data_IF_255449243385
#
_entry.id   IF_255449243385
#
_cell.length_a   1.000
_cell.length_b   1.000
_cell.length_c   1.000
_cell.angle_alpha   90.00
_cell.angle_beta   90.00
_cell.angle_gamma   90.00
#
_symmetry.space_group_name_H-M   'P 1'
#
loop_
_entity.id
_entity.type
_entity.pdbx_description
1 polymer ?
#
# COMPACT_ATOMS: atom_id res chain seq x y z
N UNK A 1 5.10 -3.19 3.06
CA UNK A 1 3.82 -3.31 3.67
C UNK A 1 4.41 -3.52 5.35
N UNK A 2 4.92 -4.20 5.56
CA UNK A 2 5.56 -4.29 7.10
C UNK A 2 6.17 -2.76 7.28
N UNK A 3 7.32 -2.67 6.69
CA UNK A 3 7.76 -1.27 6.65
C UNK A 3 7.08 0.17 6.69
N UNK A 4 5.83 -0.05 5.71
CA UNK A 4 4.90 1.19 5.99
C UNK A 4 3.85 1.16 7.02
N UNK A 5 3.27 0.07 7.48
CA UNK A 5 2.66 0.10 8.47
C UNK A 5 2.63 -0.23 9.69
N UNK A 6 4.13 -1.14 10.22
CA UNK A 6 4.75 -0.55 11.53
C UNK A 6 4.99 0.99 11.77
N UNK A 7 4.68 1.84 11.21
CA UNK A 7 4.64 3.25 11.82
C UNK A 7 2.99 3.22 11.95
N UNK A 8 2.55 4.37 12.78
CA UNK A 8 1.84 4.77 13.30
C UNK A 8 0.95 5.49 12.87
N UNK A 9 1.81 6.68 12.30
CA UNK A 9 1.24 7.49 11.59
C UNK A 9 0.50 7.29 10.12
N UNK A 10 1.65 6.63 9.53
CA UNK A 10 1.02 5.98 7.87
C UNK A 10 -0.28 4.92 8.18
N UNK A 11 -0.36 4.03 9.54
CA UNK A 11 -1.37 2.98 9.86
C UNK A 11 -2.81 3.68 10.33
N UNK A 12 -2.52 4.77 11.08
CA UNK A 12 -3.94 6.10 11.30
C UNK A 12 -4.56 6.94 9.71
N UNK A 13 -3.93 6.95 8.49
CA UNK A 13 -4.25 7.39 7.52
C UNK A 13 -4.31 6.90 6.56
N UNK A 14 -3.41 5.73 6.31
CA UNK A 14 -3.88 4.70 4.77
C UNK A 14 -4.47 3.61 5.32
N UNK A 15 -5.02 3.20 4.14
CA UNK A 15 -5.61 1.67 4.40
C UNK A 15 -4.74 1.16 2.44
N UNK A 16 -5.04 0.05 2.90
CA UNK A 16 -4.28 -0.71 1.83
C UNK A 16 -5.64 -1.32 0.85
N UNK A 17 -5.59 -1.43 -0.53
CA UNK A 17 -6.99 -1.84 -0.88
C UNK A 17 -6.90 -2.54 -2.57
N UNK A 18 -7.95 -2.48 -3.35
CA UNK A 18 -7.82 -2.73 -4.61
C UNK A 18 -7.70 -4.20 -4.58
N UNK A 19 -7.34 -4.72 -6.13
CA UNK A 19 -7.04 -6.12 -6.16
C UNK A 19 -5.86 -6.68 -5.98
N UNK A 20 -5.02 -5.80 -5.45
CA UNK A 20 -3.66 -6.08 -5.15
C UNK A 20 -3.56 -6.46 -3.31
N UNK A 21 -4.65 -5.80 -2.35
CA UNK A 21 -5.11 -6.06 -1.68
C UNK A 21 -5.57 -7.97 -1.43
N UNK A 22 -6.87 -7.62 -2.50
CA UNK A 22 -7.30 -9.03 -2.58
C UNK A 22 -6.30 -9.81 -2.45
N UNK A 23 -5.27 -9.75 -3.39
CA UNK A 23 -4.56 -10.93 -4.06
C UNK A 23 -3.53 -11.66 -2.46
N UNK A 24 -3.07 -9.88 -2.12
CA UNK A 24 -1.90 -10.06 -1.10
C UNK A 24 -2.20 -10.58 0.41
N UNK A 25 -3.35 -10.24 0.78
CA UNK A 25 -3.83 -10.30 1.81
C UNK A 25 -4.94 -11.83 2.18
N UNK A 26 -5.78 -11.61 1.39
CA UNK A 26 -7.20 -12.82 1.15
C UNK A 26 -6.68 -14.33 -0.03
N UNK A 27 -5.56 -13.91 -0.76
CA UNK A 27 -5.68 -15.20 -1.99
C UNK A 27 -3.90 -15.56 -0.97
N UNK A 28 -3.95 -17.13 -0.87
CA UNK A 28 -2.77 -17.42 -0.03
C UNK A 28 -2.68 -18.92 -1.21
N UNK A 29 -1.29 -19.05 -1.66
CA UNK A 29 -0.34 -18.37 -2.11
C UNK A 29 -0.63 -16.97 -2.54
N UNK A 30 -0.15 -16.06 -2.51
CA UNK A 30 -0.22 -14.79 -3.74
C UNK A 30 -0.44 -15.33 -5.13
N UNK A 31 -1.32 -15.48 -6.01
CA UNK A 31 -1.85 -15.94 -7.20
C UNK A 31 -0.91 -15.02 -8.54
N UNK A 32 -0.02 -13.82 -8.02
CA UNK A 32 0.76 -12.97 -8.89
C UNK A 32 1.63 -12.08 -8.09
N UNK A 33 3.29 -12.00 -8.68
CA UNK A 33 3.53 -10.92 -8.03
C UNK A 33 3.12 -9.52 -8.89
N UNK A 34 2.91 -8.43 -7.82
CA UNK A 34 2.57 -6.60 -8.09
C UNK A 34 3.47 -5.93 -8.05
N UNK A 35 3.53 -5.31 -8.79
CA UNK A 35 4.65 -4.39 -8.61
C UNK A 35 3.88 -2.82 -7.99
N UNK A 36 2.96 -2.78 -7.73
CA UNK A 36 1.91 -1.64 -7.66
C UNK A 36 1.37 -2.17 -5.71
N UNK A 37 1.49 -0.92 -4.82
CA UNK A 37 0.86 -1.18 -3.88
C UNK A 37 -0.41 0.11 -3.88
N UNK A 38 -1.35 -0.30 -3.80
CA UNK A 38 -2.60 0.61 -3.82
C UNK A 38 -3.10 1.14 -3.08
N UNK A 39 -2.98 2.11 -2.15
CA UNK A 39 -3.61 2.48 -1.25
C UNK A 39 -4.71 4.13 -0.98
N UNK A 40 -5.93 3.89 0.02
CA UNK A 40 -6.58 4.77 0.03
C UNK A 40 -6.11 5.85 1.38
N UNK A 41 -5.99 7.02 1.14
CA UNK A 41 -6.16 8.13 2.10
C UNK A 41 -7.03 7.83 3.33
N UNK A 42 -7.37 7.60 4.69
CA UNK A 42 -8.51 7.51 5.61
C UNK A 42 -9.06 8.31 5.70
N UNK A 43 -8.85 9.39 6.41
CA UNK A 43 -8.90 10.71 6.64
C UNK A 43 -9.03 11.89 5.53
N UNK A 44 -9.49 12.76 5.51
CA UNK A 44 -9.73 13.65 4.44
C UNK A 44 -8.52 14.92 4.89
N UNK A 45 -7.50 15.11 4.63
CA UNK A 45 -6.17 16.44 4.77
C UNK A 45 -4.90 16.25 4.15
N UNK A 46 -4.19 16.89 4.10
CA UNK A 46 -3.25 17.45 3.57
C UNK A 46 -2.31 16.20 3.57
N UNK A 47 -1.74 15.75 1.96
CA UNK A 47 -0.93 14.39 1.55
C UNK A 47 0.56 14.53 2.05
N UNK A 48 0.90 15.88 2.13
CA UNK A 48 2.34 16.21 1.91
C UNK A 48 3.20 15.30 3.30
N UNK A 49 2.45 15.49 4.62
CA UNK A 49 2.89 14.57 5.79
C UNK A 49 3.38 13.36 5.76
N UNK A 50 2.22 12.93 4.75
CA UNK A 50 1.92 11.36 4.64
C UNK A 50 3.11 11.47 3.69
N UNK A 51 3.69 11.76 2.56
CA UNK A 51 4.69 11.79 1.52
C UNK A 51 5.93 11.56 2.29
N UNK A 52 5.99 12.42 3.20
CA UNK A 52 7.54 12.99 3.63
C UNK A 52 7.56 11.51 4.70
N UNK A 53 6.49 10.79 5.56
CA UNK A 53 6.70 9.77 6.15
C UNK A 53 7.24 8.40 5.48
N UNK A 54 6.42 8.40 4.27
CA UNK A 54 6.69 7.43 3.12
C UNK A 54 7.86 6.98 3.10
N UNK A 55 8.30 8.38 2.48
CA UNK A 55 10.26 8.63 1.90
C UNK A 55 10.88 7.92 3.20
N UNK A 56 10.92 8.49 4.63
CA UNK A 56 11.67 7.88 5.85
C UNK A 56 11.48 6.56 6.02
N UNK A 57 9.71 6.26 5.77
CA UNK A 57 9.96 4.69 6.23
C UNK A 57 10.48 3.67 4.93
N UNK A 58 10.65 4.17 3.96
CA UNK A 58 11.24 3.50 2.72
C UNK A 58 12.49 4.21 2.24
N UNK A 59 13.14 4.56 2.73
CA UNK A 59 14.72 5.33 2.71
C UNK A 59 15.55 4.74 2.52
N UNK A 60 15.68 3.28 2.33
CA UNK A 60 16.47 2.23 1.96
C UNK A 60 15.90 2.01 0.80
N UNK A 61 14.78 2.20 -0.37
CA UNK A 61 15.08 1.78 -1.52
C UNK A 61 15.39 3.48 -2.24
N UNK A 62 15.99 4.08 -1.70
CA UNK A 62 16.72 5.65 -1.90
C UNK A 62 15.69 7.00 -2.54
N UNK A 63 15.83 7.63 -3.66
CA UNK A 63 14.80 8.71 -3.29
C UNK A 63 13.95 8.50 -4.72
N UNK A 64 12.49 8.63 -4.38
CA UNK A 64 11.12 7.97 -5.16
C UNK A 64 11.25 9.55 -6.25
N UNK A 65 10.34 8.71 -7.17
CA UNK A 65 10.05 10.28 -7.78
C UNK A 65 8.57 10.07 -7.44
N UNK A 66 7.70 11.51 -7.25
CA UNK A 66 6.46 11.69 -6.92
C UNK A 66 5.53 12.71 -7.85
N UNK A 67 4.53 12.14 -8.00
CA UNK A 67 3.74 12.38 -8.71
C UNK A 67 2.17 12.67 -8.18
N UNK A 68 1.92 14.00 -8.32
CA UNK A 68 0.58 14.41 -7.29
C UNK A 68 -0.33 15.21 -8.20
N UNK A 69 -2.02 14.29 -8.57
CA UNK A 69 -2.59 14.86 -8.76
C UNK A 69 -3.53 15.09 -8.04
N UNK A 70 -5.08 15.82 -8.59
CA UNK A 70 -5.74 16.21 -7.89
C UNK A 70 -7.01 15.05 -6.22
N UNK A 71 -6.57 13.62 -7.35
CA UNK A 71 -7.27 13.12 -6.73
C UNK A 71 -6.42 11.92 -5.97
N UNK A 72 -5.12 11.29 -6.43
CA UNK A 72 -4.09 10.17 -6.81
C UNK A 72 -2.64 10.94 -6.25
N UNK A 73 -2.34 10.32 -5.35
CA UNK A 73 -0.48 10.50 -5.31
C UNK A 73 0.10 9.28 -5.88
N UNK A 74 0.94 9.14 -6.12
CA UNK A 74 2.01 8.38 -6.77
C UNK A 74 3.64 8.42 -6.30
N UNK A 75 4.23 7.17 -5.73
CA UNK A 75 5.15 7.90 -5.04
C UNK A 75 6.23 6.32 -5.69
N UNK A 76 7.04 6.71 -6.57
CA UNK A 76 7.63 5.43 -7.45
C UNK A 76 9.34 5.59 -7.31
N UNK A 77 9.89 4.30 -6.73
CA UNK A 77 11.05 4.03 -6.74
C UNK A 77 11.38 2.99 -7.79
N UNK A 78 12.53 3.60 -8.26
CA UNK A 78 13.48 2.48 -9.17
C UNK A 78 14.10 1.73 -8.16
N UNK A 79 14.52 0.20 -8.55
CA UNK A 79 15.26 -0.27 -7.71
C UNK A 79 16.19 -1.37 -8.30
N UNK A 80 17.31 -2.00 -8.73
CA UNK A 80 18.08 -2.82 -8.90
C UNK A 80 17.27 -4.79 -8.65
N UNK A 81 16.66 -5.36 -9.39
CA UNK A 81 16.16 -6.79 -9.11
C UNK A 81 17.93 -7.17 -8.81
N UNK A 82 17.97 -8.24 -8.50
CA UNK A 82 18.93 -9.34 -8.17
C UNK A 82 19.75 -9.67 -9.18
N UNK A 83 19.11 -9.90 -10.51
CA UNK A 83 19.96 -9.47 -11.97
C UNK A 83 20.04 -8.41 -12.68
N UNK A 84 20.44 -7.46 -11.41
CA UNK A 84 20.62 -5.64 -12.16
C UNK A 84 19.76 -5.41 -13.64
N UNK A 85 18.16 -5.50 -13.23
CA UNK A 85 17.62 -5.26 -13.83
C UNK A 85 16.54 -3.95 -13.42
N UNK A 86 16.53 -2.76 -13.88
CA UNK A 86 15.45 -1.80 -13.30
C UNK A 86 14.16 -2.47 -13.11
N UNK A 87 13.78 -2.47 -12.15
CA UNK A 87 12.12 -2.14 -11.49
C UNK A 87 11.59 -1.53 -10.99
N UNK A 88 10.35 -1.21 -10.70
CA UNK A 88 9.45 0.00 -10.54
C UNK A 88 8.90 -0.51 -9.09
N UNK A 89 9.12 0.11 -7.94
CA UNK A 89 7.94 0.03 -6.91
C UNK A 89 6.81 1.21 -7.18
N UNK A 90 5.58 1.17 -7.25
CA UNK A 90 4.64 1.93 -6.99
C UNK A 90 3.61 2.08 -5.83
N UNK A 91 3.90 2.96 -5.34
CA UNK A 91 2.51 3.39 -4.35
C UNK A 91 2.01 4.26 -5.20
N UNK A 92 0.68 4.23 -5.17
CA UNK A 92 -0.31 4.62 -5.46
C UNK A 92 -1.53 4.98 -4.14
N UNK A 93 -1.83 6.34 -4.12
CA UNK A 93 -2.51 6.88 -2.96
C UNK A 93 -3.55 7.53 -3.47
N UNK A 94 -4.86 7.14 -3.33
CA UNK A 94 -6.14 7.78 -3.86
C UNK A 94 -6.64 8.46 -2.61
N UNK A 95 -7.18 9.92 -2.64
CA UNK A 95 -7.03 10.90 -1.64
C UNK A 95 -8.37 11.18 -1.66
N UNK A 96 -9.62 10.58 -2.50
CA UNK A 96 -10.89 10.91 -2.33
C UNK A 96 -12.07 9.72 -2.08
N UNK A 97 -11.57 8.89 -1.95
CA UNK A 97 -12.57 7.62 -1.97
C UNK A 97 -12.45 7.30 -0.37
N UNK A 98 -12.82 8.54 1.06
CA UNK A 98 -12.83 7.92 1.78
C UNK A 98 -13.70 7.05 2.38
N UNK A 99 -14.50 6.49 1.88
CA UNK A 99 -16.18 5.99 2.36
C UNK A 99 -15.97 4.22 2.13
N UNK A 100 -16.34 3.81 3.63
CA UNK A 100 -16.55 1.97 3.95
C UNK A 100 -18.07 2.04 4.25
N UNK A 101 -18.27 0.77 3.91
CA UNK A 101 -19.37 0.44 4.12
C UNK A 101 -19.29 0.02 6.07
N UNK A 102 -18.36 -1.27 5.85
CA UNK A 102 -18.52 -2.02 7.50
C UNK A 102 -17.29 -1.46 8.58
N UNK A 103 -16.82 -0.53 7.84
CA UNK A 103 -15.48 0.45 8.64
C UNK A 103 -14.12 -0.37 8.01
N UNK A 104 -12.62 0.14 8.56
CA UNK A 104 -11.88 -0.82 8.42
C UNK A 104 -11.37 -1.64 9.07
N UNK A 105 -10.74 -2.73 8.83
CA UNK A 105 -10.19 -4.06 9.49
C UNK A 105 -8.62 -3.98 9.82
N UNK A 106 -8.16 -4.29 10.77
CA UNK A 106 -6.60 -4.84 10.35
C UNK A 106 -6.30 -6.02 10.45
N UNK A 107 -5.76 -7.00 9.00
CA UNK A 107 -4.89 -7.70 8.76
C UNK A 107 -3.86 -8.29 9.35
N UNK A 108 -3.50 -9.05 9.90
CA UNK A 108 -1.66 -9.47 10.00
C UNK A 108 -1.10 -9.48 8.88
N UNK A 109 0.23 -8.89 8.22
CA UNK A 109 1.10 -9.73 7.65
C UNK A 109 2.21 -9.49 8.30
N UNK A 110 3.02 -10.48 7.72
CA UNK A 110 3.95 -11.50 8.09
C UNK A 110 5.18 -11.77 7.36
N UNK A 111 6.42 -11.54 7.32
CA UNK A 111 6.82 -11.90 6.70
C UNK A 111 8.34 -12.59 7.08
N UNK A 112 8.62 -13.60 6.94
CA UNK A 112 10.08 -14.23 7.21
C UNK A 112 10.69 -14.93 6.05
N UNK A 113 12.03 -13.56 5.71
CA UNK A 113 13.00 -14.38 5.01
C UNK A 113 14.12 -13.91 5.75
N UNK A 114 15.25 -14.63 4.44
CA UNK A 114 17.16 -14.60 4.57
C UNK A 114 17.24 -12.45 5.32
N UNK A 115 16.53 -11.96 4.81
CA UNK A 115 17.14 -10.90 4.88
C UNK A 115 16.10 -9.74 5.66
N UNK A 116 15.03 -9.99 6.07
CA UNK A 116 14.14 -9.60 7.28
C UNK A 116 13.01 -10.56 7.76
N UNK A 117 12.78 -9.71 9.00
CA UNK A 117 11.52 -10.67 9.68
C UNK A 117 10.71 -9.27 10.59
N UNK A 118 9.90 -9.57 9.97
CA UNK A 118 8.61 -8.59 10.42
C UNK A 118 7.21 -8.72 10.72
N UNK A 119 6.33 -8.12 11.32
CA UNK A 119 4.75 -8.18 11.50
C UNK A 119 4.26 -6.69 11.14
N UNK A 120 3.40 -6.88 10.96
CA UNK A 120 2.59 -5.59 11.18
C UNK A 120 0.77 -6.08 10.80
N UNK A 121 -0.21 -4.79 11.05
CA UNK A 121 -1.38 -5.10 11.25
C UNK A 121 -1.57 -4.27 9.85
N UNK A 122 -1.92 -4.61 9.08
CA UNK A 122 -2.50 -3.44 7.96
C UNK A 122 -3.99 -2.91 7.41
N UNK A 123 -4.00 -2.11 8.01
CA UNK A 123 -5.69 -1.48 7.60
C UNK A 123 -6.29 -1.74 6.00
N UNK A 124 -7.10 -2.68 5.65
CA UNK A 124 -7.97 -2.77 4.72
C UNK A 124 -9.46 -3.00 4.68
N UNK A 125 -10.27 -2.87 3.53
CA UNK A 125 -11.41 -3.12 3.11
C UNK A 125 -12.18 -4.31 3.91
N UNK A 126 -13.36 -4.95 4.39
CA UNK A 126 -14.04 -5.95 4.12
C UNK A 126 -14.05 -6.85 2.79
N UNK A 127 -14.04 -8.11 2.98
CA UNK A 127 -13.44 -9.02 1.85
C UNK A 127 -14.66 -8.99 0.27
N UNK A 128 -16.02 -8.34 1.41
CA UNK A 128 -16.86 -8.04 0.26
C UNK A 128 -16.78 -6.70 -0.49
N UNK A 129 -16.29 -6.00 0.35
CA UNK A 129 -16.31 -5.04 -0.17
C UNK A 129 -15.32 -4.70 -1.44
N UNK A 130 -13.64 -5.28 -1.43
CA UNK A 130 -12.66 -5.78 -2.24
C UNK A 130 -13.49 -6.32 -3.15
N UNK A 131 -14.46 -7.08 -2.87
CA UNK A 131 -14.92 -7.98 -4.48
C UNK A 131 -15.73 -7.07 -4.89
N UNK A 132 -16.65 -6.08 -4.27
CA UNK A 132 -17.68 -5.29 -4.73
C UNK A 132 -17.13 -4.25 -5.45
N UNK A 133 -15.71 -3.92 -5.21
CA UNK A 133 -14.98 -2.31 -5.96
C UNK A 133 -14.43 -3.13 -6.91
N UNK A 134 -14.07 -4.52 -7.09
CA UNK A 134 -13.69 -5.39 -8.53
C UNK A 134 -14.43 -5.50 -9.13
N UNK A 135 -15.60 -5.41 -8.98
CA UNK A 135 -16.74 -5.98 -9.98
C UNK A 135 -17.29 -4.95 -10.74
N UNK A 136 -17.51 -3.51 -10.02
CA UNK A 136 -17.65 -2.42 -10.66
C UNK A 136 -16.64 -1.79 -11.48
N UNK A 137 -15.85 -2.46 -11.45
CA UNK A 137 -14.46 -1.97 -12.21
C UNK A 137 -13.97 -2.67 -13.59
N UNK A 138 -15.09 -3.87 -13.88
CA UNK A 138 -14.86 -5.06 -15.01
C UNK A 138 -15.65 -4.18 -16.06
#
# INVERSE_FOLDING_TARGET
MIALFSDAFIKERLAFRRGTALHKLFLFPAARYSEYIDLVQVKAEAFGAIIDRIRDQLSFLGKPRIKQNEHNNTIIYSILSEDDVPIKLKIEVNTREHFSVYGLQDIPVRLHSEWDNGEALVPTYGLDELLAAKLRSL
#
